data_IF_081276978510
#
_entry.id   IF_081276978510
#
_cell.length_a   1.000
_cell.length_b   1.000
_cell.length_c   1.000
_cell.angle_alpha   90.00
_cell.angle_beta   90.00
_cell.angle_gamma   90.00
#
_symmetry.space_group_name_H-M   'P 1'
#
loop_
_entity.id
_entity.type
_entity.pdbx_description
1 polymer ?
#
# COMPACT_ATOMS: atom_id res chain seq x y z
N UNK A 1 5.45 2.95 -7.45
CA UNK A 1 5.17 4.20 -6.69
C UNK A 1 5.09 4.26 -5.36
N UNK A 2 6.49 4.56 -4.50
CA UNK A 2 6.71 3.96 -3.14
C UNK A 2 6.65 5.65 -2.55
N UNK A 3 6.61 5.55 -1.32
CA UNK A 3 6.53 6.95 -0.50
C UNK A 3 5.66 6.78 0.42
N UNK A 4 5.85 7.33 1.84
CA UNK A 4 4.82 7.59 3.29
C UNK A 4 3.50 8.08 3.02
N UNK A 5 2.67 7.28 4.07
CA UNK A 5 1.88 7.79 3.84
C UNK A 5 1.20 8.77 3.99
N UNK A 6 0.37 9.65 3.72
CA UNK A 6 0.49 10.94 3.63
C UNK A 6 1.12 11.62 2.02
N UNK A 7 2.34 11.25 1.72
CA UNK A 7 3.00 12.02 0.45
C UNK A 7 2.45 12.53 -0.77
N UNK A 8 1.34 11.59 -0.83
CA UNK A 8 0.40 12.25 -2.30
C UNK A 8 0.08 10.77 -3.52
N UNK A 9 0.99 10.01 -3.52
CA UNK A 9 0.96 8.44 -4.24
C UNK A 9 -0.90 8.63 -5.14
N UNK A 10 -1.19 8.58 -4.79
CA UNK A 10 -2.28 8.05 -4.99
C UNK A 10 -3.31 8.78 -5.87
N UNK A 11 -2.85 10.71 -5.46
CA UNK A 11 -2.89 11.51 -6.26
C UNK A 11 -2.22 11.51 -7.95
N UNK A 12 -0.82 11.20 -7.28
CA UNK A 12 -0.20 11.02 -8.73
C UNK A 12 -0.60 9.93 -9.87
N UNK A 13 -0.65 8.60 -8.80
CA UNK A 13 -1.62 7.93 -9.41
C UNK A 13 -2.82 7.29 -10.35
N UNK A 14 -3.79 8.83 -9.88
CA UNK A 14 -4.72 9.28 -10.47
C UNK A 14 -4.43 9.54 -11.38
N UNK A 15 -3.17 10.75 -11.42
CA UNK A 15 -3.29 11.84 -12.70
C UNK A 15 -2.54 10.77 -13.51
N UNK A 16 -1.87 9.85 -13.51
CA UNK A 16 -1.05 9.00 -14.51
C UNK A 16 -1.88 8.52 -15.08
N UNK A 17 -2.97 7.53 -14.86
CA UNK A 17 -3.90 6.84 -14.94
C UNK A 17 -4.81 7.70 -15.90
N UNK A 18 -5.51 9.15 -15.27
CA UNK A 18 -6.49 9.60 -16.60
C UNK A 18 -5.28 9.97 -18.05
N UNK A 19 -3.99 9.99 -17.48
CA UNK A 19 -3.33 10.62 -18.72
C UNK A 19 -3.38 9.60 -19.82
N UNK A 20 -2.69 7.95 -19.47
CA UNK A 20 -3.03 6.72 -19.93
C UNK A 20 -4.04 6.62 -20.43
N UNK A 21 -5.31 6.73 -20.03
CA UNK A 21 -6.29 6.47 -20.71
C UNK A 21 -6.72 7.65 -21.93
N UNK A 22 -5.89 9.02 -21.69
CA UNK A 22 -6.41 10.02 -22.55
C UNK A 22 -4.84 9.40 -24.10
N UNK A 23 -4.91 8.52 -23.75
CA UNK A 23 -3.67 7.54 -24.66
C UNK A 23 -4.47 6.46 -25.09
N UNK A 24 -5.69 6.22 -24.64
CA UNK A 24 -6.31 4.96 -24.74
C UNK A 24 -6.00 4.06 -24.48
N UNK A 25 -4.79 4.23 -23.37
CA UNK A 25 -4.69 2.68 -22.76
C UNK A 25 -4.69 2.65 -20.97
N UNK A 26 -5.74 1.59 -21.00
CA UNK A 26 -5.82 1.68 -19.12
C UNK A 26 -5.07 1.04 -18.47
N UNK A 27 -4.73 1.16 -17.71
CA UNK A 27 -3.80 0.57 -16.78
C UNK A 27 -4.22 -0.09 -15.59
N UNK A 28 -3.92 -1.46 -14.77
CA UNK A 28 -4.51 -1.47 -13.83
C UNK A 28 -3.53 -1.17 -12.52
N UNK A 29 -4.46 -0.58 -11.54
CA UNK A 29 -3.51 -0.29 -10.55
C UNK A 29 -3.62 -0.98 -9.15
N UNK A 30 -2.37 -1.74 -8.36
CA UNK A 30 -2.92 -2.15 -7.59
C UNK A 30 -2.30 -1.86 -6.36
N UNK A 31 -2.68 -1.39 -5.22
CA UNK A 31 -2.20 -0.84 -4.12
C UNK A 31 -1.84 -2.02 -2.94
N UNK A 32 -0.25 -1.71 -2.55
CA UNK A 32 0.15 -2.42 -1.31
C UNK A 32 -0.76 -2.87 -0.14
N UNK A 33 -1.54 -1.70 0.24
CA UNK A 33 -2.64 -2.12 0.99
C UNK A 33 -3.38 -2.75 0.77
N UNK A 34 -4.17 -3.20 -0.32
CA UNK A 34 -4.86 -4.02 -0.89
C UNK A 34 -4.81 -5.60 -0.55
N UNK A 35 -2.85 -5.87 -0.22
CA UNK A 35 -2.57 -6.74 -0.10
C UNK A 35 -2.01 -6.94 1.56
N UNK A 36 -2.87 -6.46 2.56
CA UNK A 36 -2.78 -6.42 3.69
C UNK A 36 -3.51 -7.48 4.49
N UNK A 37 -2.97 -8.49 5.81
CA UNK A 37 -2.68 -9.57 6.40
C UNK A 37 -4.33 -9.57 6.72
N UNK A 38 -4.89 -8.94 7.55
CA UNK A 38 -5.73 -8.54 8.12
C UNK A 38 -5.84 -8.83 9.34
N UNK A 39 -6.32 -8.47 10.67
CA UNK A 39 -6.81 -8.35 11.92
C UNK A 39 -6.11 -9.82 12.16
N UNK A 40 -7.26 -10.28 11.96
CA UNK A 40 -7.43 -12.36 12.35
C UNK A 40 -6.23 -12.40 12.12
N UNK A 41 -5.57 -12.68 10.88
CA UNK A 41 -4.00 -12.97 10.57
C UNK A 41 -3.12 -12.41 11.39
N UNK A 42 -3.07 -11.19 11.71
CA UNK A 42 -1.73 -10.45 12.70
C UNK A 42 -2.21 -11.14 14.03
N UNK A 43 -3.56 -11.02 14.97
CA UNK A 43 -3.58 -11.76 15.91
C UNK A 43 -3.32 -12.74 16.87
N UNK A 44 -3.67 -13.71 15.37
CA UNK A 44 -3.24 -14.80 15.33
C UNK A 44 -1.33 -15.33 15.34
N UNK A 45 -0.87 -14.50 14.51
CA UNK A 45 0.80 -14.55 13.96
C UNK A 45 1.20 -13.95 15.72
N UNK A 46 0.29 -12.95 16.28
CA UNK A 46 1.28 -12.63 17.73
C UNK A 46 0.63 -13.20 18.74
N UNK A 47 0.51 -14.40 18.41
CA UNK A 47 0.08 -15.69 19.79
C UNK A 47 -0.96 -14.83 20.53
N UNK A 48 -2.33 -14.19 19.69
CA UNK A 48 -3.72 -14.00 19.82
C UNK A 48 -3.53 -12.42 21.00
N UNK A 49 -2.78 -11.27 20.72
CA UNK A 49 -2.46 -10.27 21.10
C UNK A 49 -2.92 -9.46 20.33
N UNK A 50 -3.75 -8.34 20.34
CA UNK A 50 -3.92 -7.41 19.28
C UNK A 50 -2.49 -7.10 18.60
N UNK A 51 -2.76 -6.90 17.33
CA UNK A 51 -1.84 -6.35 16.69
C UNK A 51 -1.61 -4.38 17.42
N UNK A 52 0.07 -4.18 16.62
CA UNK A 52 0.08 -2.91 17.03
C UNK A 52 0.48 -1.84 16.24
N UNK A 53 1.13 -2.37 15.10
CA UNK A 53 2.39 -1.93 14.58
C UNK A 53 1.46 -1.80 12.56
N UNK A 54 1.06 -1.26 12.47
CA UNK A 54 0.17 -1.47 11.11
C UNK A 54 1.35 -1.17 10.06
N UNK A 55 2.10 -0.59 10.00
CA UNK A 55 3.06 0.00 9.20
C UNK A 55 4.56 -1.06 9.04
N UNK A 56 4.21 -2.19 9.73
CA UNK A 56 5.18 -3.08 9.79
C UNK A 56 5.24 -4.04 8.67
N UNK A 57 6.25 -4.76 8.17
CA UNK A 57 6.24 -4.96 6.86
C UNK A 57 5.47 -6.53 6.95
N UNK A 58 5.67 -7.21 8.45
CA UNK A 58 4.86 -8.19 7.84
C UNK A 58 3.08 -8.19 7.56
N UNK A 59 2.72 -7.20 8.14
CA UNK A 59 1.48 -6.69 8.00
C UNK A 59 0.79 -6.91 5.74
N UNK A 60 2.08 -6.32 5.77
CA UNK A 60 1.48 -6.61 3.62
C UNK A 60 2.06 -8.38 3.04
N UNK A 61 1.28 -9.11 2.40
CA UNK A 61 1.62 -10.28 1.59
C UNK A 61 2.29 -10.12 0.45
N UNK A 62 3.36 -9.38 0.71
CA UNK A 62 4.19 -8.91 -0.24
C UNK A 62 4.32 -10.31 -1.45
N UNK A 63 5.20 -11.38 -0.72
CA UNK A 63 5.15 -12.54 -1.29
C UNK A 63 3.99 -12.83 -2.33
N UNK A 64 2.99 -13.01 -2.12
CA UNK A 64 1.51 -13.25 -3.02
C UNK A 64 1.18 -12.28 -3.43
N UNK A 65 1.46 -10.92 -3.28
CA UNK A 65 1.88 -10.05 -4.24
C UNK A 65 2.78 -10.04 -5.33
N UNK A 66 3.75 -10.62 -5.03
CA UNK A 66 4.82 -10.89 -6.46
C UNK A 66 4.43 -12.21 -7.26
N UNK A 67 3.44 -13.12 -6.67
CA UNK A 67 2.93 -14.23 -7.51
C UNK A 67 1.84 -13.77 -8.30
N UNK A 68 1.01 -12.70 -7.70
CA UNK A 68 -0.06 -12.24 -8.36
C UNK A 68 0.41 -11.10 -9.67
N UNK A 69 1.66 -10.25 -9.75
CA UNK A 69 2.14 -9.88 -10.81
C UNK A 69 3.04 -10.43 -11.61
N UNK A 70 3.59 -11.85 -11.34
CA UNK A 70 3.76 -12.65 -12.31
C UNK A 70 3.39 -13.20 -12.84
N UNK A 71 1.55 -13.32 -12.12
CA UNK A 71 0.81 -14.17 -13.45
C UNK A 71 0.47 -13.49 -14.48
N UNK A 72 -0.13 -11.95 -13.79
CA UNK A 72 -0.04 -11.05 -14.85
C UNK A 72 0.66 -10.59 -15.89
N UNK A 73 1.99 -10.44 -15.61
CA UNK A 73 2.68 -10.43 -16.54
C UNK A 73 2.91 -11.47 -17.74
N UNK A 74 2.89 -12.56 -17.20
CA UNK A 74 2.40 -13.89 -18.47
C UNK A 74 1.34 -13.55 -19.00
N UNK A 75 0.18 -12.56 -18.52
CA UNK A 75 -1.20 -12.34 -18.94
C UNK A 75 -2.28 -13.66 -18.68
N UNK A 76 -2.03 -13.72 -17.44
CA UNK A 76 -2.77 -15.24 -16.38
C UNK A 76 -3.68 -14.07 -15.63
N UNK A 77 -5.42 -14.69 -15.56
CA UNK A 77 -6.20 -13.47 -14.38
C UNK A 77 -5.80 -13.74 -13.04
N UNK A 78 -5.90 -12.68 -12.25
CA UNK A 78 -5.57 -12.84 -10.60
C UNK A 78 -7.07 -12.85 -10.04
N UNK A 79 -7.01 -13.22 -8.63
CA UNK A 79 -8.35 -13.00 -7.99
C UNK A 79 -8.07 -12.02 -7.86
N UNK A 80 -9.10 -10.37 -7.96
CA UNK A 80 -9.10 -9.42 -7.10
C UNK A 80 -9.08 -9.60 -5.89
N UNK A 81 -8.34 -8.58 -5.21
CA UNK A 81 -8.02 -8.44 -3.85
C UNK A 81 -8.36 -6.76 -3.74
N UNK A 82 -8.82 -6.09 -2.03
CA UNK A 82 -8.96 -5.00 -1.79
C UNK A 82 -8.95 -5.43 -0.13
N UNK A 83 -9.03 -4.17 0.28
CA UNK A 83 -8.57 -4.09 1.93
C UNK A 83 -10.10 -3.66 2.81
N UNK A 84 -10.62 -4.11 3.47
CA UNK A 84 -11.75 -3.65 4.08
C UNK A 84 -11.09 -2.57 5.20
N UNK A 85 -11.28 -1.56 5.60
CA UNK A 85 -10.77 -0.12 6.79
C UNK A 85 -11.87 -0.46 7.62
N UNK A 86 -13.09 -1.03 7.83
CA UNK A 86 -14.11 -0.58 8.21
C UNK A 86 -14.25 -2.22 9.05
N UNK A 87 -14.30 -3.60 8.52
CA UNK A 87 -13.92 -4.24 9.18
C UNK A 87 -12.10 -5.05 9.45
N UNK A 88 -11.33 -4.38 8.67
CA UNK A 88 -9.50 -4.34 9.04
C UNK A 88 -9.77 -6.06 8.35
N UNK A 89 -10.18 -6.64 7.57
CA UNK A 89 -10.12 -7.81 6.72
C UNK A 89 -9.61 -7.47 5.03
N UNK A 90 -9.14 -8.71 4.53
CA UNK A 90 -8.77 -8.58 3.29
C UNK A 90 -10.64 -8.98 2.67
N UNK A 91 -10.55 -8.55 1.67
CA UNK A 91 -12.09 -9.06 0.53
C UNK A 91 -11.66 -9.50 -0.74
N UNK A 92 -11.77 -10.34 -1.56
CA UNK A 92 -11.98 -11.00 -2.59
C UNK A 92 -12.96 -10.86 -3.62
N UNK A 93 -12.42 -10.69 -4.52
CA UNK A 93 -14.02 -10.52 -5.76
C UNK A 93 -13.52 -11.53 -7.15
N UNK A 94 -14.36 -10.79 -8.11
CA UNK A 94 -13.95 -11.78 -9.36
C UNK A 94 -12.18 -11.75 -10.09
N UNK A 95 -12.30 -12.28 -10.96
CA UNK A 95 -10.98 -11.99 -11.37
C UNK A 95 -10.24 -10.69 -12.53
N UNK A 96 -9.77 -10.45 -12.20
CA UNK A 96 -9.09 -9.18 -12.74
C UNK A 96 -7.93 -9.86 -13.75
N UNK A 97 -8.23 -9.01 -15.21
CA UNK A 97 -7.69 -9.72 -16.24
C UNK A 97 -5.95 -8.52 -16.33
N UNK A 98 -5.01 -9.46 -16.71
CA UNK A 98 -3.60 -8.80 -17.31
C UNK A 98 -4.16 -7.38 -17.88
N UNK A 99 -3.16 -6.55 -17.48
CA UNK A 99 -3.09 -5.02 -18.68
C UNK A 99 -1.95 -4.86 -18.95
N UNK A 100 -1.78 -3.96 -19.79
CA UNK A 100 -0.78 -3.59 -20.71
C UNK A 100 0.33 -2.43 -19.61
N UNK A 101 -0.19 -2.20 -18.62
CA UNK A 101 -0.05 -1.39 -17.86
C UNK A 101 -0.05 -2.15 -16.36
N UNK A 102 0.63 -1.99 -15.28
CA UNK A 102 0.36 -2.53 -14.12
C UNK A 102 1.30 -1.40 -13.60
N UNK A 103 0.29 -0.82 -12.30
CA UNK A 103 0.58 0.56 -11.60
C UNK A 103 1.03 -0.09 -10.40
N UNK A 104 1.66 -0.20 -9.66
CA UNK A 104 1.84 -0.78 -7.93
C UNK A 104 2.18 0.66 -7.28
N UNK A 105 0.92 0.79 -6.23
CA UNK A 105 1.55 1.76 -5.61
C UNK A 105 1.34 1.64 -3.75
N UNK A 106 1.27 2.82 -2.95
CA UNK A 106 1.30 2.24 -1.66
C UNK A 106 2.84 2.18 -1.23
N UNK A 107 3.07 2.01 0.56
CA UNK A 107 3.71 2.28 1.04
C UNK A 107 5.02 1.61 1.06
N UNK A 108 4.99 0.13 0.70
CA UNK A 108 5.76 -1.03 0.33
C UNK A 108 6.37 -0.97 -1.19
N UNK A 109 5.61 -0.27 -2.19
CA UNK A 109 5.16 -0.49 -3.95
C UNK A 109 6.81 -0.76 -4.21
N UNK A 110 7.78 0.21 -3.41
CA UNK A 110 9.31 -0.19 -3.59
C UNK A 110 10.00 -1.01 -3.31
N UNK A 111 9.59 -2.24 -2.91
CA UNK A 111 10.08 -3.41 -2.02
C UNK A 111 10.66 -4.56 -3.06
N UNK A 112 11.96 -4.82 -2.71
CA UNK A 112 12.96 -5.52 -3.63
C UNK A 112 12.00 -6.63 -3.77
N UNK A 113 11.14 -7.21 -2.89
CA UNK A 113 10.60 -8.45 -2.85
C UNK A 113 9.18 -8.73 -3.82
N UNK A 114 9.14 -7.30 -4.32
CA UNK A 114 7.44 -7.28 -5.68
C UNK A 114 8.62 -6.32 -6.89
N UNK A 115 9.34 -6.18 -6.49
CA UNK A 115 10.16 -5.83 -8.00
C UNK A 115 10.89 -6.51 -8.94
N UNK A 116 10.59 -6.18 -10.13
CA UNK A 116 11.19 -6.79 -11.31
C UNK A 116 12.30 -6.30 -11.93
N UNK A 117 13.17 -6.87 -12.78
CA UNK A 117 14.00 -6.17 -12.91
C UNK A 117 13.79 -5.06 -14.55
N UNK A 118 12.89 -5.05 -15.03
CA UNK A 118 11.80 -4.13 -15.96
C UNK A 118 11.28 -3.14 -15.01
N UNK A 119 11.05 -3.10 -14.31
CA UNK A 119 9.78 -1.95 -13.57
C UNK A 119 10.89 -0.80 -13.47
N UNK A 120 9.87 0.11 -13.88
CA UNK A 120 9.74 1.52 -13.49
C UNK A 120 9.50 2.18 -11.72
N UNK A 121 10.68 2.36 -11.20
CA UNK A 121 10.55 2.75 -9.71
C UNK A 121 10.47 4.54 -9.89
N UNK A 122 9.87 4.98 -8.68
CA UNK A 122 9.39 5.86 -8.39
C UNK A 122 8.97 6.46 -6.85
N UNK A 123 9.97 7.26 -6.16
CA UNK A 123 9.97 7.54 -4.91
C UNK A 123 9.30 9.44 -4.57
N UNK A 124 7.90 8.90 -3.81
CA UNK A 124 7.31 10.03 -3.82
C UNK A 124 8.30 10.70 -2.08
N UNK A 125 8.70 11.94 -2.54
CA UNK A 125 9.78 12.26 -1.54
C UNK A 125 9.25 13.19 -0.42
N UNK A 126 8.05 13.89 -0.42
CA UNK A 126 7.18 14.89 0.29
C UNK A 126 8.05 14.74 1.84
N UNK A 127 8.00 15.92 2.11
CA UNK A 127 8.49 16.43 3.76
C UNK A 127 7.41 15.59 4.67
N UNK A 128 8.19 15.18 5.88
CA UNK A 128 7.77 14.41 6.79
C UNK A 128 6.30 14.95 7.36
N UNK A 129 6.55 16.39 7.68
CA UNK A 129 5.70 17.37 8.25
C UNK A 129 4.35 17.39 7.56
N UNK A 130 4.60 17.70 6.28
CA UNK A 130 3.45 17.52 5.41
C UNK A 130 2.72 16.21 5.08
N UNK A 131 3.16 15.51 5.59
CA UNK A 131 2.71 13.93 5.03
C UNK A 131 1.99 13.73 6.36
N UNK A 132 2.44 13.92 7.74
CA UNK A 132 1.77 13.85 8.97
C UNK A 132 0.77 14.48 8.74
N UNK A 133 0.89 16.31 8.62
CA UNK A 133 -0.87 16.32 8.29
C UNK A 133 -1.88 16.42 7.66
N UNK A 134 -1.27 15.75 6.44
CA UNK A 134 -2.24 15.06 5.45
C UNK A 134 -3.18 13.55 5.82
N UNK A 135 -2.33 12.85 6.72
CA UNK A 135 -2.45 12.03 7.47
C UNK A 135 -3.49 12.20 8.30
N UNK A 136 -3.29 13.14 9.26
CA UNK A 136 -4.14 13.45 10.23
C UNK A 136 -5.74 13.92 9.91
N UNK A 137 -5.76 14.57 8.99
CA UNK A 137 -6.77 14.96 8.27
C UNK A 137 -7.58 14.50 7.63
N UNK A 138 -6.79 13.22 6.81
CA UNK A 138 -7.57 12.06 6.31
C UNK A 138 -8.12 11.38 7.42
N UNK A 139 -7.44 10.42 8.26
CA UNK A 139 -8.24 9.98 9.46
C UNK A 139 -9.45 10.53 10.00
N UNK A 140 -8.92 11.62 10.49
CA UNK A 140 -10.11 12.48 10.89
C UNK A 140 -11.48 12.39 10.25
N UNK A 141 -11.19 12.17 8.92
CA UNK A 141 -12.49 12.25 8.31
C UNK A 141 -12.82 11.26 7.70
N UNK A 142 -12.13 10.40 7.50
CA UNK A 142 -12.26 9.05 6.88
C UNK A 142 -12.32 7.59 7.83
N UNK A 143 -11.63 7.48 8.34
CA UNK A 143 -11.23 6.72 9.78
C UNK A 143 -11.57 6.84 10.80
N UNK A 144 -12.75 7.08 11.84
CA UNK A 144 -12.89 7.34 12.89
C UNK A 144 -12.45 6.62 13.64
N UNK A 145 -11.93 5.23 14.02
CA UNK A 145 -10.98 4.65 14.38
C UNK A 145 -9.51 5.49 14.99
N UNK A 146 -9.28 6.16 14.17
CA UNK A 146 -8.14 7.10 14.08
C UNK A 146 -8.21 8.31 14.32
N UNK A 147 -9.43 8.97 14.68
CA UNK A 147 -9.59 10.20 14.98
C UNK A 147 -9.15 11.03 16.13
N UNK A 148 -8.29 10.08 16.95
CA UNK A 148 -7.56 10.46 17.98
C UNK A 148 -6.48 11.02 17.63
N UNK A 149 -6.22 12.52 17.01
CA UNK A 149 -5.27 13.04 16.68
C UNK A 149 -3.49 13.10 17.23
N UNK A 150 -3.99 13.09 18.58
CA UNK A 150 -2.64 12.57 19.64
C UNK A 150 -1.96 11.34 19.20
N UNK A 151 -2.82 10.30 19.50
CA UNK A 151 -2.70 8.78 19.58
C UNK A 151 -2.39 8.66 18.19
N UNK A 152 -2.58 9.35 17.04
CA UNK A 152 -2.13 8.98 15.39
C UNK A 152 -0.86 9.85 15.19
N UNK A 153 -0.93 10.99 15.93
CA UNK A 153 0.53 11.69 16.06
C UNK A 153 1.67 10.51 16.38
N UNK A 154 1.34 10.38 17.96
CA UNK A 154 2.12 9.53 18.81
C UNK A 154 2.62 8.16 17.48
N UNK A 155 2.01 7.33 17.13
CA UNK A 155 2.06 6.12 16.23
C UNK A 155 2.64 6.62 14.83
N UNK A 156 2.88 7.70 14.29
CA UNK A 156 3.44 8.15 13.02
C UNK A 156 4.85 8.76 13.73
N UNK A 157 5.25 9.01 14.77
CA UNK A 157 6.30 9.35 15.17
C UNK A 157 7.41 7.75 15.62
N UNK A 158 6.85 7.35 16.12
CA UNK A 158 7.14 5.87 16.60
C UNK A 158 7.11 5.30 16.37
N UNK A 159 5.88 4.70 15.52
CA UNK A 159 6.15 2.96 14.64
C UNK A 159 6.06 3.10 13.28
N UNK A 160 5.49 4.27 12.58
CA UNK A 160 4.94 4.43 11.33
C UNK A 160 6.39 5.36 10.68
N UNK A 161 7.12 6.60 10.90
CA UNK A 161 7.88 6.82 10.41
C UNK A 161 9.73 5.92 10.39
N UNK A 162 9.70 5.57 11.52
CA UNK A 162 10.97 4.34 11.69
C UNK A 162 10.80 3.37 11.05
N UNK A 163 9.71 2.53 10.44
CA UNK A 163 9.27 1.67 9.86
C UNK A 163 9.96 2.09 7.98
N UNK A 164 8.75 3.39 7.70
CA UNK A 164 9.43 3.75 6.41
C UNK A 164 10.98 4.11 6.12
N UNK A 165 11.37 4.40 7.50
CA UNK A 165 12.75 4.81 7.20
C UNK A 165 13.61 3.57 7.05
N UNK A 166 13.58 2.81 7.74
CA UNK A 166 13.85 1.04 7.74
C UNK A 166 13.58 0.79 6.13
N UNK A 167 12.91 0.62 5.25
CA UNK A 167 12.21 0.24 4.09
C UNK A 167 13.94 1.08 2.75
N UNK A 168 13.42 2.24 3.39
CA UNK A 168 14.40 2.90 2.45
C UNK A 168 16.12 2.67 2.54
N UNK A 169 16.08 2.08 3.57
CA UNK A 169 17.91 1.59 4.03
C UNK A 169 17.76 0.10 3.48
N UNK A 170 16.88 -0.55 3.08
CA UNK A 170 16.88 -2.13 2.68
C UNK A 170 16.56 -1.52 0.94
N UNK A 171 16.22 -0.77 0.16
CA UNK A 171 15.98 -0.83 -0.90
C UNK A 171 16.95 0.04 -1.26
N UNK A 172 17.94 0.50 -0.95
CA UNK A 172 19.64 1.20 -1.19
C UNK A 172 20.64 0.05 -1.09
#
# INVERSE_FOLDING_TARGET
IGGRSGSGKSTIVRDLQSKLEAYATRPLVISTDDYHRGTTWLVNHNGGEPWTKWDDAIVYDLETMRGDIEQLVEGRPIQSRSFDWTTAEPRYEGPIAAQPIIIIEGIYANSPVISLPENLHYEMTTGFATCVGRRLLRDLRERPEFADPEKSLHYMLNEAEPAYRNQLRMTR
#
